data_IF_440588156121
#
_entry.id   IF_440588156121
#
_cell.length_a   1.000
_cell.length_b   1.000
_cell.length_c   1.000
_cell.angle_alpha   90.00
_cell.angle_beta   90.00
_cell.angle_gamma   90.00
#
_symmetry.space_group_name_H-M   'P 1'
#
loop_
_entity.id
_entity.type
_entity.pdbx_description
1 polymer ?
#
# COMPACT_ATOMS: atom_id res chain seq x y z
N UNK A 1 5.75 6.30 10.42
CA UNK A 1 5.75 5.86 9.39
C UNK A 1 4.41 5.23 9.05
N UNK A 2 3.32 5.23 8.52
CA UNK A 2 1.92 5.01 8.83
C UNK A 2 1.75 3.17 8.19
N UNK A 3 2.14 2.58 8.63
CA UNK A 3 2.57 0.64 8.74
C UNK A 3 1.82 0.30 9.73
N UNK A 4 0.93 -1.42 9.55
CA UNK A 4 0.18 -2.12 10.80
C UNK A 4 1.60 -2.61 11.48
N UNK A 5 2.19 -3.04 10.62
CA UNK A 5 3.56 -3.65 11.41
C UNK A 5 5.10 -2.84 11.68
N UNK A 6 4.76 -1.64 11.77
CA UNK A 6 5.78 -0.04 12.27
C UNK A 6 4.89 0.52 13.08
N UNK A 7 5.84 0.88 14.07
CA UNK A 7 5.57 1.79 15.34
C UNK A 7 5.85 3.20 14.93
N UNK A 8 4.20 3.51 15.13
CA UNK A 8 4.65 5.30 14.65
C UNK A 8 5.38 6.08 14.73
N UNK A 9 5.57 6.09 16.06
CA UNK A 9 6.62 6.93 17.13
C UNK A 9 8.28 6.61 16.85
N UNK A 10 8.79 5.70 16.78
CA UNK A 10 9.77 5.34 17.26
C UNK A 10 10.43 4.79 15.56
N UNK A 11 9.13 4.29 14.60
CA UNK A 11 9.52 3.48 13.55
C UNK A 11 10.18 2.12 13.27
N UNK A 12 10.04 1.50 14.51
CA UNK A 12 10.92 0.27 14.46
C UNK A 12 9.53 -0.50 13.99
N UNK A 13 10.32 -1.51 12.97
CA UNK A 13 9.53 -2.77 12.75
C UNK A 13 9.25 -4.20 13.70
N UNK A 14 8.38 -4.82 13.60
CA UNK A 14 8.18 -5.71 14.67
C UNK A 14 8.82 -6.62 14.14
N UNK A 15 9.42 -7.13 15.42
CA UNK A 15 10.74 -8.11 15.30
C UNK A 15 9.93 -9.55 14.78
N UNK A 16 8.97 -9.90 15.15
CA UNK A 16 8.37 -11.44 15.19
C UNK A 16 8.51 -11.52 13.63
N UNK A 17 8.12 -10.09 12.97
CA UNK A 17 7.83 -10.19 11.12
C UNK A 17 9.10 -10.65 10.86
N UNK A 18 10.30 -9.53 10.99
CA UNK A 18 11.65 -9.88 11.31
C UNK A 18 11.86 -11.53 11.08
N UNK A 19 11.50 -12.44 12.38
CA UNK A 19 12.27 -13.59 12.13
C UNK A 19 11.52 -14.97 11.22
N UNK A 20 9.90 -14.06 11.04
CA UNK A 20 9.50 -15.51 10.02
C UNK A 20 10.30 -15.54 8.92
N UNK A 21 10.73 -14.24 8.49
CA UNK A 21 11.71 -14.09 6.85
C UNK A 21 13.21 -14.53 6.93
N UNK A 22 13.85 -14.34 8.37
CA UNK A 22 14.92 -14.54 8.44
C UNK A 22 15.64 -15.61 8.03
N UNK A 23 16.71 -15.60 7.54
CA UNK A 23 17.47 -16.93 8.13
C UNK A 23 19.00 -16.54 8.48
N UNK A 24 19.85 -17.60 8.70
CA UNK A 24 21.35 -17.28 8.81
C UNK A 24 21.73 -17.29 7.46
N UNK A 25 21.41 -17.61 6.10
CA UNK A 25 21.50 -17.50 4.12
C UNK A 25 20.93 -15.79 4.18
N UNK A 26 20.36 -15.19 4.76
CA UNK A 26 19.68 -13.93 4.46
C UNK A 26 20.61 -12.96 4.85
N UNK A 27 21.17 -12.51 3.21
CA UNK A 27 22.35 -11.39 3.15
C UNK A 27 21.06 -10.27 4.08
N UNK A 28 22.29 -9.01 4.60
CA UNK A 28 21.41 -7.61 4.91
C UNK A 28 21.29 -6.91 3.47
N UNK A 29 21.61 -7.26 2.23
CA UNK A 29 21.22 -6.71 1.35
C UNK A 29 19.28 -7.14 0.86
N UNK A 30 19.23 -8.55 1.33
CA UNK A 30 17.55 -8.61 1.14
C UNK A 30 17.17 -8.48 2.02
N UNK A 31 16.94 -7.68 2.65
CA UNK A 31 16.50 -6.84 4.38
C UNK A 31 15.59 -6.07 3.21
N UNK A 32 16.62 -4.98 2.60
CA UNK A 32 15.98 -4.00 1.41
C UNK A 32 15.16 -4.25 0.26
N UNK A 33 16.28 -5.52 -0.65
CA UNK A 33 15.78 -5.35 -1.65
C UNK A 33 14.35 -6.60 -1.91
N UNK A 34 14.36 -7.54 -0.21
CA UNK A 34 13.18 -8.32 -0.70
C UNK A 34 11.90 -8.22 0.81
N UNK A 35 12.55 -8.23 1.91
CA UNK A 35 11.74 -7.83 3.38
C UNK A 35 11.28 -6.81 3.19
N UNK A 36 11.83 -5.57 2.96
CA UNK A 36 11.17 -4.45 3.51
C UNK A 36 10.32 -4.01 2.11
N UNK A 37 9.93 -4.63 0.98
CA UNK A 37 9.24 -4.43 -0.34
C UNK A 37 7.88 -5.33 0.09
N UNK A 38 8.08 -6.40 0.34
CA UNK A 38 7.16 -7.60 0.86
C UNK A 38 6.10 -7.04 1.56
N UNK A 39 6.65 -6.98 2.98
CA UNK A 39 6.13 -6.25 4.21
C UNK A 39 5.39 -4.85 3.48
N UNK A 40 6.22 -3.75 3.03
CA UNK A 40 5.08 -2.89 2.45
C UNK A 40 4.12 -2.86 2.02
N UNK A 41 3.90 -4.38 1.04
CA UNK A 41 2.82 -4.17 0.11
C UNK A 41 2.01 -5.70 0.91
N UNK A 42 2.26 -6.49 1.88
CA UNK A 42 1.75 -7.26 2.59
C UNK A 42 1.95 -7.54 4.19
N UNK A 43 1.00 -6.19 5.07
CA UNK A 43 1.74 -6.36 6.00
C UNK A 43 0.68 -7.58 6.70
N UNK A 44 1.58 -7.95 7.88
CA UNK A 44 0.75 -9.04 8.83
C UNK A 44 -0.12 -8.38 10.03
N UNK A 45 -1.22 -9.01 9.44
CA UNK A 45 -2.63 -8.17 10.89
C UNK A 45 -2.86 -9.09 11.58
N UNK A 46 -2.06 -10.42 12.20
CA UNK A 46 -1.92 -11.04 13.65
C UNK A 46 -1.37 -10.30 14.41
N UNK A 47 -0.47 -8.92 14.53
CA UNK A 47 -0.20 -8.63 15.51
C UNK A 47 0.21 -7.61 14.92
N UNK A 48 -0.56 -6.27 14.86
CA UNK A 48 0.04 -5.06 14.31
C UNK A 48 0.75 -4.27 15.30
N UNK A 49 2.16 -3.43 15.30
CA UNK A 49 2.58 -2.51 15.79
C UNK A 49 1.46 -0.67 15.97
N UNK A 50 0.88 -0.80 14.68
CA UNK A 50 -0.16 0.17 14.61
C UNK A 50 -1.25 -0.38 14.74
N UNK A 51 -2.56 -0.43 15.47
CA UNK A 51 -3.80 -0.92 15.26
C UNK A 51 -4.57 -0.22 14.59
N UNK A 52 -4.15 1.35 14.67
CA UNK A 52 -5.25 2.12 13.73
C UNK A 52 -4.91 1.67 12.24
N UNK A 53 -3.82 1.69 12.22
CA UNK A 53 -3.53 1.38 10.28
C UNK A 53 -4.01 -0.20 10.42
N UNK A 54 -3.74 -0.96 11.00
CA UNK A 54 -4.22 -2.18 10.79
C UNK A 54 -5.68 -2.06 10.80
N UNK A 55 -6.40 -1.50 11.46
CA UNK A 55 -8.26 -1.17 12.00
C UNK A 55 -8.52 -0.56 10.47
N UNK A 56 -7.60 0.54 9.73
CA UNK A 56 -8.69 1.16 9.05
C UNK A 56 -8.02 0.11 7.69
N UNK A 57 -6.87 -0.48 7.51
CA UNK A 57 -6.74 -1.45 6.12
C UNK A 57 -7.57 -2.45 5.85
N UNK A 58 -7.98 -2.72 7.46
CA UNK A 58 -8.77 -3.93 7.52
C UNK A 58 -10.70 -3.52 7.27
N UNK A 59 -10.70 -2.09 7.24
CA UNK A 59 -12.28 -1.88 7.09
C UNK A 59 -12.75 -1.10 5.85
N UNK A 60 -11.64 -0.55 5.40
CA UNK A 60 -11.51 1.08 4.59
C UNK A 60 -10.10 0.69 4.09
N UNK A 61 -9.83 -0.45 2.72
CA UNK A 61 -8.50 -0.01 1.90
C UNK A 61 -8.08 0.96 1.39
N UNK A 62 -9.46 1.73 0.84
CA UNK A 62 -9.13 3.02 0.19
C UNK A 62 -8.41 4.09 0.80
N UNK A 63 -9.43 4.43 1.93
CA UNK A 63 -9.18 5.24 2.98
C UNK A 63 -7.76 5.26 3.96
N UNK A 64 -6.96 3.74 3.79
CA UNK A 64 -5.96 3.33 4.40
C UNK A 64 -4.46 4.02 3.30
N UNK A 65 -4.88 3.43 1.90
CA UNK A 65 -4.03 4.03 1.50
C UNK A 65 -3.92 5.64 0.53
N UNK A 66 -4.89 6.43 1.14
CA UNK A 66 -5.11 8.00 0.74
C UNK A 66 -4.36 8.15 2.41
N UNK A 67 -4.00 8.00 3.61
CA UNK A 67 -3.76 8.10 4.58
C UNK A 67 -2.40 8.00 4.27
N UNK A 68 -1.42 6.92 3.87
CA UNK A 68 -0.48 6.20 3.55
C UNK A 68 0.33 7.19 2.65
N UNK A 69 -0.28 7.86 1.54
CA UNK A 69 0.00 8.90 0.65
C UNK A 69 0.08 10.27 1.44
N UNK A 70 -0.47 10.76 2.30
CA UNK A 70 -0.49 11.78 3.26
C UNK A 70 1.11 11.44 4.19
N UNK A 71 0.71 10.52 4.51
CA UNK A 71 2.23 10.35 5.24
C UNK A 71 3.36 9.94 4.46
N UNK A 72 3.01 10.01 3.40
CA UNK A 72 4.77 9.80 2.47
C UNK A 72 4.90 11.14 1.81
N UNK A 73 3.65 11.94 1.69
CA UNK A 73 3.67 13.36 0.89
C UNK A 73 4.50 14.12 2.31
N UNK A 74 4.23 13.97 3.40
CA UNK A 74 5.00 14.77 4.87
C UNK A 74 5.85 14.49 4.82
N UNK A 75 6.60 13.03 5.06
CA UNK A 75 7.63 12.69 5.93
C UNK A 75 8.71 11.81 4.93
N UNK A 76 7.92 11.61 3.74
CA UNK A 76 8.83 10.67 3.28
C UNK A 76 9.36 11.27 1.42
N UNK A 77 9.54 12.71 2.01
CA UNK A 77 10.26 13.15 0.67
C UNK A 77 11.84 12.46 0.48
N UNK A 78 11.56 12.59 -1.42
CA UNK A 78 13.37 12.36 -1.49
C UNK A 78 14.40 13.63 -0.98
N UNK A 79 13.81 14.94 -1.04
CA UNK A 79 14.32 16.04 -0.28
C UNK A 79 14.98 16.20 1.07
N UNK A 80 14.08 15.09 1.72
CA UNK A 80 14.36 14.73 2.86
C UNK A 80 15.30 13.74 3.61
N UNK A 81 15.96 12.92 2.84
CA UNK A 81 17.10 11.95 2.55
C UNK A 81 18.17 12.27 1.50
N UNK A 82 18.28 13.49 1.07
CA UNK A 82 19.70 14.21 0.35
C UNK A 82 19.04 13.49 -1.08
N UNK A 83 18.17 12.62 -1.44
CA UNK A 83 18.28 12.23 -2.71
C UNK A 83 18.12 13.49 -3.91
N UNK A 84 19.37 13.72 -4.75
CA UNK A 84 18.97 14.54 -5.92
C UNK A 84 17.60 14.14 -6.77
N UNK A 85 16.41 15.03 -6.86
CA UNK A 85 15.84 14.33 -7.35
C UNK A 85 16.03 13.96 -9.01
N UNK A 86 15.63 12.72 -9.31
CA UNK A 86 15.60 12.45 -10.74
C UNK A 86 14.00 13.07 -11.64
N UNK A 87 14.33 14.04 -12.34
CA UNK A 87 13.24 14.44 -13.17
C UNK A 87 12.55 13.17 -13.69
N UNK A 88 10.78 13.98 -13.03
CA UNK A 88 9.81 12.47 -13.63
C UNK A 88 9.53 13.35 -14.63
N UNK A 89 9.34 12.45 -15.95
CA UNK A 89 8.56 12.92 -16.64
C UNK A 89 7.38 12.69 -16.48
N UNK A 90 6.80 13.81 -16.60
CA UNK A 90 5.15 13.95 -16.59
C UNK A 90 4.79 13.45 -17.97
N UNK A 91 4.13 12.23 -17.68
CA UNK A 91 2.96 11.58 -18.50
C UNK A 91 2.07 10.34 -18.08
N UNK A 92 1.26 10.44 -17.06
CA UNK A 92 0.28 9.66 -16.93
C UNK A 92 -1.33 10.67 -16.60
N UNK A 93 -2.06 10.88 -17.54
CA UNK A 93 -2.81 11.82 -17.46
C UNK A 93 -3.94 10.66 -18.74
N UNK A 94 -3.97 9.55 -18.07
CA UNK A 94 -5.34 8.94 -19.15
C UNK A 94 -6.40 9.12 -18.18
N UNK A 95 -7.33 10.18 -19.13
CA UNK A 95 -8.62 10.12 -18.63
C UNK A 95 -9.53 8.65 -19.95
N UNK A 96 -9.62 7.96 -18.90
CA UNK A 96 -10.69 6.66 -19.55
C UNK A 96 -12.50 7.60 -19.71
N UNK A 97 -13.24 7.64 -20.42
CA UNK A 97 -14.36 8.16 -19.88
C UNK A 97 -15.66 6.80 -20.34
N UNK A 98 -16.27 7.09 -19.10
CA UNK A 98 -18.08 6.55 -19.44
C UNK A 98 -17.81 5.91 -20.15
N UNK A 99 -18.28 4.42 -19.71
CA UNK A 99 -19.03 3.29 -20.59
C UNK A 99 -20.33 3.35 -20.10
N UNK A 100 -21.08 4.26 -21.15
CA UNK A 100 -22.98 4.17 -21.70
C UNK A 100 -23.33 3.03 -21.71
N UNK A 101 -23.74 2.08 -21.21
CA UNK A 101 -24.33 0.59 -21.58
C UNK A 101 -25.72 1.21 -21.92
N UNK A 102 -26.87 1.54 -22.61
CA UNK A 102 -27.99 1.78 -22.42
C UNK A 102 -28.38 0.33 -23.27
N UNK A 103 -29.07 -0.52 -22.81
CA UNK A 103 -29.83 -1.66 -22.91
C UNK A 103 -31.32 -1.82 -22.44
N UNK A 104 -32.37 -0.66 -22.45
CA UNK A 104 -33.87 -0.83 -22.27
C UNK A 104 -34.39 -1.80 -23.13
N UNK A 105 -35.24 -2.69 -22.88
CA UNK A 105 -36.30 -2.60 -23.11
C UNK A 105 -36.92 -3.87 -23.44
N UNK A 106 -37.64 -4.88 -22.48
CA UNK A 106 -38.57 -5.76 -22.75
C UNK A 106 -39.27 -6.08 -24.01
N UNK A 107 -39.61 -7.55 -23.85
CA UNK A 107 -40.23 -8.24 -25.62
C UNK A 107 -40.49 -9.03 -24.52
N UNK A 108 -42.17 -9.31 -24.43
CA UNK A 108 -42.97 -10.55 -23.94
C UNK A 108 -43.42 -11.89 -24.88
N UNK A 109 -44.55 -11.99 -24.20
CA UNK A 109 -44.21 -13.61 -24.38
C UNK A 109 -45.10 -14.30 -26.17
N UNK A 110 -44.41 -15.43 -25.96
CA UNK A 110 -44.67 -15.95 -27.59
C UNK A 110 -45.75 -17.57 -27.27
N UNK A 111 -46.80 -17.55 -27.08
CA UNK A 111 -47.68 -18.63 -27.24
C UNK A 111 -48.25 -18.20 -28.53
N UNK A 112 -48.74 -19.15 -29.60
CA UNK A 112 -49.30 -20.79 -29.59
C UNK A 112 -48.54 -22.00 -30.13
#
# INVERSE_FOLDING_TARGET
>A
MYHPNVDEISGSVCLDVINQTWSPMFDLTNVFEVFLPQLLLYPNPSDPLNGEAAALMMRDRTAYEQRVKEYCQKYAKPEDVGAVPEEKSSDDELSEAEYDSDDEAMAGPVDP
#
